data_IF_379123666545
#
_entry.id   IF_379123666545
#
_cell.length_a   1.000
_cell.length_b   1.000
_cell.length_c   1.000
_cell.angle_alpha   90.00
_cell.angle_beta   90.00
_cell.angle_gamma   90.00
#
_symmetry.space_group_name_H-M   'P 1'
#
loop_
_entity.id
_entity.type
_entity.pdbx_description
1 polymer ?
#
# COMPACT_ATOMS: atom_id res chain seq x y z
N UNK A 1 -11.44 -9.87 8.09
CA UNK A 1 -12.43 -9.81 9.47
C UNK A 1 -12.83 -8.53 10.01
N UNK A 2 -13.69 -7.61 10.10
CA UNK A 2 -14.44 -6.34 9.87
C UNK A 2 -13.78 -5.44 10.76
N UNK A 3 -12.33 -5.76 11.07
CA UNK A 3 -11.40 -4.92 12.23
C UNK A 3 -10.28 -4.41 11.44
N UNK A 4 -9.81 -5.17 10.66
CA UNK A 4 -8.75 -5.16 9.62
C UNK A 4 -8.75 -3.93 9.75
N UNK A 5 -7.63 -2.58 10.10
CA UNK A 5 -7.15 -1.61 9.69
C UNK A 5 -6.80 -1.15 8.61
N UNK A 6 -7.46 -1.47 7.38
CA UNK A 6 -6.91 -1.05 6.12
C UNK A 6 -6.70 0.79 5.94
N UNK A 7 -5.20 0.74 5.46
CA UNK A 7 -4.52 2.19 5.24
C UNK A 7 -5.15 2.25 4.00
N UNK A 8 -4.92 3.70 3.83
CA UNK A 8 -4.81 3.67 2.29
C UNK A 8 -4.31 5.36 2.08
N UNK A 9 -3.72 5.51 1.08
CA UNK A 9 -3.10 6.39 0.96
C UNK A 9 -2.19 6.46 -0.68
N UNK A 10 -1.79 7.35 -1.23
CA UNK A 10 -1.69 8.06 -2.28
C UNK A 10 -0.02 7.54 -2.17
N UNK A 11 0.55 6.76 -3.36
CA UNK A 11 2.03 6.30 -3.50
C UNK A 11 2.80 7.56 -3.10
N UNK A 12 3.95 7.78 -2.45
CA UNK A 12 4.20 8.73 -1.95
C UNK A 12 5.51 9.57 -3.51
N UNK A 13 5.80 8.05 -3.94
CA UNK A 13 6.67 8.81 -5.79
C UNK A 13 5.82 9.72 -6.53
N UNK A 14 4.74 8.80 -7.00
CA UNK A 14 3.92 9.95 -8.01
C UNK A 14 2.51 10.47 -7.82
N UNK A 15 1.75 10.39 -6.73
CA UNK A 15 0.24 10.42 -5.94
C UNK A 15 -0.26 10.26 -7.17
N UNK A 16 -0.42 9.54 -8.10
CA UNK A 16 -1.09 9.13 -9.29
C UNK A 16 -1.78 7.57 -8.42
N UNK A 17 -1.41 6.60 -7.81
CA UNK A 17 -2.25 5.50 -7.46
C UNK A 17 -2.16 5.45 -5.93
N UNK A 18 -3.96 5.08 -5.58
CA UNK A 18 -4.19 5.13 -4.31
C UNK A 18 -3.84 3.07 -3.65
N UNK A 19 -2.77 3.45 -2.77
CA UNK A 19 -2.45 2.06 -2.40
C UNK A 19 -3.18 1.93 -1.30
N UNK A 20 -4.02 0.89 -1.07
CA UNK A 20 -4.48 -0.45 -0.13
C UNK A 20 -4.14 -0.92 0.27
N UNK A 21 -3.80 -0.87 1.73
CA UNK A 21 -3.65 -2.16 2.26
C UNK A 21 -3.92 -2.62 3.69
N UNK A 22 -3.58 -3.93 3.70
CA UNK A 22 -4.72 -4.32 5.04
C UNK A 22 -3.46 -4.13 6.13
N UNK A 23 -3.57 -4.33 7.67
CA UNK A 23 -2.85 -4.40 8.48
C UNK A 23 -1.99 -5.38 8.55
N UNK A 24 -2.28 -6.99 8.27
CA UNK A 24 -1.28 -7.78 7.99
C UNK A 24 -0.46 -7.88 6.96
N UNK A 25 -0.55 -6.90 6.16
CA UNK A 25 0.23 -6.73 4.51
C UNK A 25 1.21 -5.48 5.45
N UNK A 26 0.68 -4.90 6.35
CA UNK A 26 1.62 -3.72 6.75
C UNK A 26 2.61 -4.52 7.73
N UNK A 27 2.47 -5.31 8.68
CA UNK A 27 2.74 -6.40 9.48
C UNK A 27 3.66 -6.93 8.98
N UNK A 28 3.56 -7.44 8.08
CA UNK A 28 4.03 -8.39 7.24
C UNK A 28 5.18 -8.07 5.99
N UNK A 29 5.08 -6.31 6.44
CA UNK A 29 5.98 -5.51 5.10
C UNK A 29 5.95 -6.07 4.06
N UNK A 30 5.06 -6.46 3.26
CA UNK A 30 4.34 -6.70 1.73
C UNK A 30 4.91 -5.90 1.18
N UNK A 31 6.09 -6.21 0.14
CA UNK A 31 6.35 -4.97 -1.23
C UNK A 31 4.74 -4.98 -1.80
N UNK A 32 4.28 -3.56 -2.08
CA UNK A 32 3.50 -3.03 -2.84
C UNK A 32 3.77 -2.65 -4.03
N UNK A 33 3.45 -2.60 -5.32
CA UNK A 33 4.32 -2.24 -6.02
C UNK A 33 2.87 -1.56 -6.82
N UNK A 34 3.89 -0.21 -7.40
CA UNK A 34 2.79 1.10 -7.96
C UNK A 34 2.63 0.80 -9.00
N UNK A 35 1.33 0.79 -9.60
CA UNK A 35 1.03 0.27 -10.96
C UNK A 35 1.61 1.71 -12.04
N UNK A 36 1.44 3.28 -11.51
CA UNK A 36 2.41 4.08 -12.40
C UNK A 36 3.66 4.38 -12.50
N UNK A 37 4.34 4.27 -11.08
CA UNK A 37 5.64 4.46 -11.30
C UNK A 37 6.59 2.95 -10.91
N UNK A 38 5.55 2.20 -11.06
CA UNK A 38 6.50 1.16 -10.79
C UNK A 38 7.38 0.46 -9.53
N UNK A 39 7.77 1.97 -8.48
CA UNK A 39 8.34 1.31 -7.21
C UNK A 39 7.70 0.71 -6.67
N UNK A 40 8.53 0.04 -5.88
CA UNK A 40 7.98 -1.38 -4.99
C UNK A 40 8.80 -0.77 -3.62
N UNK A 41 7.98 -1.21 -2.37
CA UNK A 41 8.14 -0.16 -1.35
C UNK A 41 7.44 -1.58 -0.55
N UNK A 42 7.80 -1.49 0.94
CA UNK A 42 7.12 -1.75 1.56
C UNK A 42 6.07 -1.93 2.56
#
# INVERSE_FOLDING_TARGET
MPNDKCVKFNCPDCGADLIWRCQSCREAARNYTCSSCNTQGP
#
